data_IF_693450033938
#
_entry.id   IF_693450033938
#
_cell.length_a   1.000
_cell.length_b   1.000
_cell.length_c   1.000
_cell.angle_alpha   90.00
_cell.angle_beta   90.00
_cell.angle_gamma   90.00
#
_symmetry.space_group_name_H-M   'P 1'
#
loop_
_entity.id
_entity.type
_entity.pdbx_description
1 polymer ?
#
# COMPACT_ATOMS: atom_id res chain seq x y z
N UNK A 1 2.80 22.58 3.18
CA UNK A 1 4.14 21.24 3.89
C UNK A 1 4.90 21.79 4.20
N UNK A 2 5.28 22.22 5.38
CA UNK A 2 6.59 22.73 6.43
C UNK A 2 7.52 21.04 6.59
N UNK A 3 8.76 22.06 6.03
CA UNK A 3 9.58 20.60 7.05
C UNK A 3 10.38 21.33 8.36
N UNK A 4 10.01 20.66 9.17
CA UNK A 4 10.61 21.15 10.55
C UNK A 4 11.54 20.65 11.51
N UNK A 5 12.61 18.97 10.80
CA UNK A 5 13.48 18.72 11.21
C UNK A 5 13.75 17.35 9.78
N UNK A 6 15.32 17.53 10.21
CA UNK A 6 16.12 16.42 9.37
C UNK A 6 16.75 15.75 10.15
N UNK A 7 16.87 14.62 9.86
CA UNK A 7 18.13 13.55 10.18
C UNK A 7 18.81 12.46 8.87
N UNK A 8 20.37 12.90 9.24
CA UNK A 8 20.40 11.58 8.06
C UNK A 8 21.42 10.67 8.65
N UNK A 9 21.56 9.30 8.70
CA UNK A 9 22.55 8.71 9.27
C UNK A 9 22.91 7.56 7.69
N UNK A 10 24.59 7.16 7.59
CA UNK A 10 24.89 6.36 6.59
C UNK A 10 24.16 4.90 6.65
N UNK A 11 23.68 4.51 5.80
CA UNK A 11 22.75 3.52 5.73
C UNK A 11 24.20 2.10 5.21
N UNK A 12 24.51 1.41 6.99
CA UNK A 12 25.78 0.43 6.47
C UNK A 12 25.08 -0.95 6.63
N UNK A 13 24.00 -1.39 7.13
CA UNK A 13 23.22 -2.21 7.57
C UNK A 13 22.16 -2.84 6.34
N UNK A 14 22.12 -2.54 5.36
CA UNK A 14 21.28 -2.51 4.22
C UNK A 14 21.87 -2.75 2.86
N UNK A 15 21.74 -3.67 2.06
CA UNK A 15 22.39 -4.26 0.55
C UNK A 15 21.21 -4.25 -0.24
N UNK A 16 20.60 -3.29 -1.38
CA UNK A 16 19.73 -3.53 -1.86
C UNK A 16 18.26 -3.90 -1.52
N UNK A 17 17.70 -3.23 -0.26
CA UNK A 17 16.53 -3.27 0.38
C UNK A 17 16.38 -4.27 0.97
N UNK A 18 17.51 -4.92 1.47
CA UNK A 18 17.45 -6.53 2.23
C UNK A 18 18.59 -6.13 3.95
N UNK A 19 18.15 -6.14 5.07
CA UNK A 19 19.16 -6.28 6.10
C UNK A 19 19.96 -7.16 5.88
N UNK A 20 20.97 -7.01 6.00
CA UNK A 20 22.50 -8.09 5.77
C UNK A 20 23.25 -7.67 7.30
N UNK A 21 22.95 -6.78 7.80
CA UNK A 21 23.25 -6.57 9.25
C UNK A 21 22.31 -5.79 10.09
N UNK A 22 21.65 -6.35 11.30
CA UNK A 22 20.47 -5.71 11.71
C UNK A 22 21.08 -4.55 12.96
N UNK A 23 22.28 -4.83 13.95
CA UNK A 23 22.60 -3.98 14.61
C UNK A 23 23.40 -2.56 13.70
N UNK A 24 23.89 -2.79 12.62
CA UNK A 24 24.41 -1.34 11.80
C UNK A 24 23.31 -1.02 11.48
N UNK A 25 21.76 -1.39 10.87
CA UNK A 25 20.76 -1.06 10.64
C UNK A 25 19.82 0.16 11.63
N UNK A 26 19.55 -0.89 12.85
CA UNK A 26 19.35 -0.11 14.35
C UNK A 26 19.97 1.12 14.37
N UNK A 27 21.28 1.22 14.28
CA UNK A 27 22.21 1.77 15.01
C UNK A 27 22.27 3.46 13.84
N UNK A 28 21.76 3.28 12.65
CA UNK A 28 21.86 3.90 11.36
C UNK A 28 20.54 5.05 11.88
N UNK A 29 19.40 4.41 11.87
CA UNK A 29 17.98 4.47 11.95
C UNK A 29 17.58 5.31 13.39
N UNK A 30 18.43 4.96 14.49
CA UNK A 30 18.35 5.69 15.42
C UNK A 30 19.31 7.13 15.29
N UNK A 31 20.33 6.79 15.28
CA UNK A 31 21.08 7.74 14.54
C UNK A 31 20.45 8.93 13.66
N UNK A 32 19.42 8.83 12.53
CA UNK A 32 18.38 9.69 11.94
C UNK A 32 17.59 10.38 12.58
N UNK A 33 16.66 9.57 13.36
CA UNK A 33 15.82 9.57 14.37
C UNK A 33 16.25 10.71 15.17
N UNK A 34 17.41 10.66 16.02
CA UNK A 34 17.89 11.20 17.40
C UNK A 34 17.76 12.92 16.58
N UNK A 35 19.12 12.55 15.32
CA UNK A 35 19.17 14.04 14.84
C UNK A 35 17.71 14.86 14.17
N UNK A 36 16.99 14.32 13.74
CA UNK A 36 16.02 15.08 13.29
C UNK A 36 14.68 15.53 14.95
N UNK A 37 14.50 14.45 16.03
CA UNK A 37 14.41 14.63 16.67
C UNK A 37 15.16 16.10 17.79
N UNK A 38 16.53 16.02 17.48
CA UNK A 38 16.98 17.69 18.03
C UNK A 38 16.09 18.75 17.35
N UNK A 39 16.58 18.78 15.40
CA UNK A 39 16.00 19.54 15.02
C UNK A 39 14.66 20.19 15.41
N UNK A 40 13.86 18.86 15.00
CA UNK A 40 12.30 19.83 15.00
C UNK A 40 12.03 19.74 16.27
N UNK A 41 12.54 19.08 18.25
CA UNK A 41 12.44 19.77 19.06
C UNK A 41 11.27 19.17 19.61
N UNK A 42 11.29 17.78 18.83
CA UNK A 42 9.55 16.85 19.62
C UNK A 42 10.15 15.58 19.50
N UNK A 43 9.18 14.38 20.05
CA UNK A 43 9.89 13.46 20.24
C UNK A 43 8.71 12.45 18.57
N UNK A 44 9.76 11.80 18.34
CA UNK A 44 8.94 11.07 17.04
C UNK A 44 8.88 9.46 17.56
N UNK A 45 7.02 9.40 17.58
CA UNK A 45 6.80 8.09 18.18
C UNK A 45 6.33 7.46 16.90
N UNK A 46 5.68 7.64 15.70
CA UNK A 46 5.89 6.81 14.41
C UNK A 46 6.12 7.15 13.74
N UNK A 47 6.19 6.13 12.67
CA UNK A 47 7.29 6.97 11.33
C UNK A 47 6.24 6.04 10.02
N UNK A 48 6.24 6.57 8.88
CA UNK A 48 6.10 5.99 7.70
C UNK A 48 7.55 5.28 7.34
N UNK A 49 7.22 4.23 7.31
CA UNK A 49 8.90 3.64 6.11
C UNK A 49 8.35 3.20 5.14
N UNK A 50 10.12 3.52 4.08
CA UNK A 50 9.67 3.52 2.72
C UNK A 50 9.95 2.00 2.43
N UNK A 51 9.53 0.92 2.01
CA UNK A 51 9.90 -0.31 1.65
C UNK A 51 10.69 -0.12 0.08
N UNK A 52 11.69 -0.80 -0.18
CA UNK A 52 12.47 -1.12 -1.67
C UNK A 52 12.97 -2.26 -1.59
N UNK A 53 13.28 -2.87 -2.90
CA UNK A 53 14.35 -3.62 -3.46
C UNK A 53 13.27 -4.69 -4.34
N UNK A 54 14.13 -5.96 -4.80
CA UNK A 54 13.94 -6.85 -5.78
C UNK A 54 12.66 -8.37 -5.11
N UNK A 55 12.16 -7.91 -3.51
CA UNK A 55 11.19 -8.63 -3.35
C UNK A 55 10.40 -7.89 -3.17
N UNK A 56 9.62 -6.79 -3.76
CA UNK A 56 8.62 -6.27 -4.12
C UNK A 56 8.53 -6.11 -5.64
N UNK A 57 6.84 -6.50 -5.51
CA UNK A 57 6.77 -6.77 -7.21
C UNK A 57 5.06 -6.60 -7.19
N UNK A 58 4.62 -5.51 -8.12
CA UNK A 58 3.40 -4.97 -8.64
C UNK A 58 2.82 -6.18 -9.69
N UNK A 59 1.47 -6.64 -9.07
CA UNK A 59 1.04 -7.16 -9.92
C UNK A 59 -0.41 -7.02 -10.45
N UNK A 60 -1.16 -7.15 -11.56
CA UNK A 60 -2.67 -6.65 -12.00
C UNK A 60 -3.38 -7.73 -11.75
N UNK A 61 -4.34 -7.69 -11.17
CA UNK A 61 -4.98 -8.65 -11.42
C UNK A 61 -6.73 -8.77 -11.49
N UNK A 62 -7.55 -9.04 -11.72
CA UNK A 62 -8.85 -9.11 -12.11
C UNK A 62 -9.83 -9.91 -10.91
N UNK A 63 -10.68 -9.31 -10.65
CA UNK A 63 -11.47 -9.85 -9.87
C UNK A 63 -13.33 -9.95 -10.10
N UNK A 64 -14.16 -10.45 -9.85
CA UNK A 64 -15.64 -10.89 -10.12
C UNK A 64 -16.22 -10.99 -9.24
N UNK A 65 -17.80 -10.53 -8.98
CA UNK A 65 -18.54 -10.94 -8.36
C UNK A 65 -19.75 -10.07 -8.79
N UNK A 66 -21.10 -11.25 -8.66
CA UNK A 66 -22.35 -10.92 -8.75
C UNK A 66 -22.92 -9.89 -7.86
N UNK A 67 -23.41 -8.77 -8.38
CA UNK A 67 -24.67 -7.95 -7.80
C UNK A 67 -25.91 -8.26 -7.59
N UNK A 68 -26.13 -8.58 -6.38
CA UNK A 68 -27.85 -9.19 -6.26
C UNK A 68 -28.74 -7.81 -6.04
N UNK A 69 -28.42 -7.45 -4.89
CA UNK A 69 -29.50 -5.93 -4.31
C UNK A 69 -30.11 -5.38 -5.05
N UNK A 70 -30.87 -5.64 -6.07
CA UNK A 70 -32.02 -4.34 -7.11
C UNK A 70 -30.91 -4.30 -8.22
N UNK A 71 -29.66 -5.02 -8.33
CA UNK A 71 -28.92 -4.31 -9.37
C UNK A 71 -28.02 -3.38 -8.99
N UNK A 72 -27.89 -2.67 -7.89
CA UNK A 72 -27.30 -1.73 -7.54
C UNK A 72 -26.05 -2.11 -6.90
N UNK A 73 -25.04 -1.32 -7.37
CA UNK A 73 -23.76 -1.41 -6.43
C UNK A 73 -23.38 -0.95 -5.39
N UNK A 74 -22.98 -2.00 -4.25
CA UNK A 74 -22.90 -1.52 -2.76
C UNK A 74 -21.39 -1.37 -2.64
N UNK A 75 -21.47 -0.43 -0.93
CA UNK A 75 -19.81 -0.71 -0.91
C UNK A 75 -19.58 -2.13 -0.34
N UNK A 76 -20.67 -3.45 -0.38
CA UNK A 76 -20.11 -4.89 0.01
C UNK A 76 -19.23 -5.39 -1.48
N UNK A 77 -20.38 -4.59 -2.38
CA UNK A 77 -20.13 -5.63 -3.80
C UNK A 77 -18.21 -5.17 -4.23
N UNK A 78 -18.45 -3.56 -4.23
CA UNK A 78 -16.55 -2.88 -4.14
C UNK A 78 -15.64 -3.85 -3.13
N UNK A 79 -15.77 -4.23 -1.93
CA UNK A 79 -15.07 -4.45 -1.65
C UNK A 79 -14.75 -6.36 -1.71
N UNK A 80 -16.06 -6.99 -2.23
CA UNK A 80 -15.91 -8.26 -2.12
C UNK A 80 -15.47 -8.19 -3.76
N UNK A 81 -15.45 -7.59 -4.77
CA UNK A 81 -14.40 -7.63 -5.58
C UNK A 81 -13.37 -7.29 -5.85
N UNK A 82 -12.89 -6.47 -5.22
CA UNK A 82 -11.31 -6.08 -4.67
C UNK A 82 -10.52 -7.38 -3.57
N UNK A 83 -11.49 -7.89 -2.85
CA UNK A 83 -10.65 -9.48 -2.25
C UNK A 83 -11.13 -10.41 -3.29
N UNK A 84 -11.55 -10.65 -3.87
CA UNK A 84 -11.60 -11.38 -5.53
C UNK A 84 -10.28 -11.29 -6.24
N UNK A 85 -10.31 -10.18 -6.66
CA UNK A 85 -8.90 -9.78 -7.62
C UNK A 85 -7.94 -10.05 -6.41
N UNK A 86 -7.83 -10.07 -5.02
CA UNK A 86 -6.84 -10.78 -4.48
C UNK A 86 -6.08 -12.00 -4.06
N UNK A 87 -7.26 -13.09 -4.78
CA UNK A 87 -7.36 -14.64 -4.71
C UNK A 87 -5.73 -14.64 -5.89
N UNK A 88 -5.03 -13.98 -6.68
CA UNK A 88 -4.23 -14.84 -7.28
C UNK A 88 -3.01 -14.40 -6.72
N UNK A 89 -2.93 -14.10 -5.99
CA UNK A 89 -1.36 -13.67 -4.65
C UNK A 89 -1.05 -14.76 -4.18
N UNK A 90 -0.20 -15.22 -4.42
CA UNK A 90 0.67 -16.31 -3.72
C UNK A 90 0.76 -16.49 -2.18
N UNK A 91 0.51 -17.52 -1.57
CA UNK A 91 0.55 -17.12 0.28
C UNK A 91 1.56 -17.29 0.68
N UNK A 92 3.15 -17.12 0.16
CA UNK A 92 4.31 -16.74 0.64
C UNK A 92 4.78 -15.46 0.40
N UNK A 93 3.20 -14.53 -0.15
CA UNK A 93 3.32 -13.16 -0.45
C UNK A 93 2.68 -12.34 0.75
N UNK A 94 3.32 -11.33 1.34
CA UNK A 94 2.24 -10.13 1.61
C UNK A 94 1.37 -9.45 0.86
N UNK A 95 0.35 -8.37 0.82
CA UNK A 95 -0.61 -7.86 0.01
C UNK A 95 0.12 -5.99 0.85
N UNK A 96 1.04 -5.27 0.27
CA UNK A 96 1.44 -4.13 1.30
C UNK A 96 0.71 -3.12 0.40
N UNK A 97 -0.37 -2.75 -0.48
CA UNK A 97 -0.82 -2.00 -0.70
C UNK A 97 -1.76 -2.86 -2.29
N UNK A 98 -2.93 -1.98 -2.33
CA UNK A 98 -4.41 -2.75 -3.58
C UNK A 98 -4.35 -1.21 -3.86
N UNK A 99 -4.38 -1.54 -5.47
CA UNK A 99 -4.85 -0.06 -5.92
C UNK A 99 -6.10 -0.52 -7.41
N UNK A 100 -7.37 -0.53 -6.83
CA UNK A 100 -7.86 -0.38 -7.82
C UNK A 100 -7.59 0.88 -9.32
N UNK A 101 -7.59 0.25 -10.39
CA UNK A 101 -6.99 0.90 -11.61
C UNK A 101 -8.47 0.83 -12.50
N UNK A 102 -9.21 -0.20 -12.66
CA UNK A 102 -10.80 0.20 -13.50
C UNK A 102 -11.46 -0.94 -12.54
N UNK A 103 -13.14 -0.47 -12.67
CA UNK A 103 -14.14 -1.08 -12.56
C UNK A 103 -14.85 -1.54 -13.74
N UNK A 104 -15.13 -2.39 -13.93
CA UNK A 104 -16.39 -2.96 -15.14
C UNK A 104 -17.88 -2.67 -14.74
N UNK A 105 -18.67 -2.56 -15.45
CA UNK A 105 -19.84 -2.58 -14.64
C UNK A 105 -20.74 -2.36 -16.05
N UNK A 106 -21.58 -4.12 -16.21
CA UNK A 106 -22.35 -4.09 -17.48
C UNK A 106 -21.90 -3.44 -18.87
N UNK A 107 -20.42 -4.75 -19.59
CA UNK A 107 -19.39 -4.59 -20.05
C UNK A 107 -19.17 -3.26 -20.59
N UNK A 108 -19.37 -2.19 -19.67
CA UNK A 108 -18.86 -0.31 -19.58
C UNK A 108 -17.47 -0.34 -18.90
N UNK A 109 -15.93 -0.37 -19.72
CA UNK A 109 -14.78 0.03 -18.99
C UNK A 109 -14.94 1.11 -18.30
N UNK A 110 -13.76 1.48 -17.82
CA UNK A 110 -13.23 3.01 -16.97
C UNK A 110 -14.01 3.62 -15.96
N UNK A 111 -14.83 2.45 -15.35
CA UNK A 111 -15.89 3.31 -14.23
C UNK A 111 -14.60 3.20 -13.15
N UNK A 112 -14.57 4.17 -12.85
CA UNK A 112 -13.57 4.93 -11.35
C UNK A 112 -14.37 4.53 -10.15
N UNK A 113 -15.48 4.65 -10.35
CA UNK A 113 -16.40 4.11 -8.44
C UNK A 113 -17.84 3.92 -9.10
N UNK A 114 -18.06 2.34 -9.26
CA UNK A 114 -19.37 1.56 -9.09
C UNK A 114 -20.24 2.14 -8.21
N UNK A 115 -19.87 2.36 -7.42
CA UNK A 115 -21.02 2.67 -6.02
C UNK A 115 -22.28 3.47 -6.06
N UNK A 116 -23.46 2.85 -6.04
CA UNK A 116 -24.80 3.50 -6.62
C UNK A 116 -25.30 3.14 -8.01
N UNK A 117 -24.51 2.90 -8.93
CA UNK A 117 -24.64 2.44 -10.36
C UNK A 117 -25.86 1.25 -10.17
N UNK A 118 -26.74 1.13 -11.30
CA UNK A 118 -27.96 0.14 -11.31
C UNK A 118 -27.48 -0.29 -12.73
N UNK A 119 -27.80 -1.73 -12.81
CA UNK A 119 -27.46 -2.25 -14.17
C UNK A 119 -28.72 -1.59 -14.95
N UNK A 120 -28.70 -1.66 -16.15
CA UNK A 120 -29.75 -1.10 -17.25
C UNK A 120 -29.87 -2.29 -17.72
N UNK A 121 -31.06 -2.74 -18.29
CA UNK A 121 -31.47 -3.74 -19.32
C UNK A 121 -31.62 -3.51 -20.77
#
# INVERSE_FOLDING_TARGET
>A
MNVVGVGTAKSDGLRKGVVVNIEKTVKAIKKAVEECELMCGAQIRSVFAGIAGHHIRGQNSRGMVTVYHNRIVTDEDIRRVIDAAQVLIPNDREVLHILPQEFIFDDQDGVQNPLGMAAHV
#
